data_IF_221368284564
#
_entry.id   IF_221368284564
#
_cell.length_a   1.000
_cell.length_b   1.000
_cell.length_c   1.000
_cell.angle_alpha   90.00
_cell.angle_beta   90.00
_cell.angle_gamma   90.00
#
_symmetry.space_group_name_H-M   'P 1'
#
loop_
_entity.id
_entity.type
_entity.pdbx_description
1 polymer ?
#
# COMPACT_ATOMS: atom_id res chain seq x y z
N UNK A 1 11.31 18.85 -7.82
CA UNK A 1 11.99 17.87 -7.88
C UNK A 1 11.82 17.21 -9.70
N UNK A 2 12.82 16.70 -9.63
CA UNK A 2 12.76 15.80 -10.87
C UNK A 2 11.63 14.69 -11.27
N UNK A 3 10.64 14.46 -12.09
CA UNK A 3 9.91 13.41 -12.19
C UNK A 3 10.29 12.67 -12.23
N UNK A 4 11.53 12.10 -12.58
CA UNK A 4 12.15 10.88 -12.63
C UNK A 4 12.78 10.84 -11.08
N UNK A 5 12.97 11.41 -9.86
CA UNK A 5 13.04 11.38 -8.68
C UNK A 5 11.82 10.82 -7.86
N UNK A 6 10.97 11.60 -8.65
CA UNK A 6 9.16 11.42 -7.53
C UNK A 6 9.32 9.64 -8.44
N UNK A 7 9.23 9.47 -9.58
CA UNK A 7 9.14 7.80 -10.43
C UNK A 7 9.87 7.09 -9.17
N UNK A 8 10.75 7.36 -9.03
CA UNK A 8 12.15 6.55 -7.63
C UNK A 8 11.40 6.39 -6.69
N UNK A 9 10.79 7.20 -5.98
CA UNK A 9 10.53 7.23 -4.97
C UNK A 9 9.58 6.78 -4.60
N UNK A 10 8.31 6.48 -5.69
CA UNK A 10 7.06 5.52 -5.54
C UNK A 10 6.73 4.43 -5.94
N UNK A 11 8.26 4.29 -6.70
CA UNK A 11 8.80 2.58 -6.98
C UNK A 11 9.11 2.01 -5.41
N UNK A 12 10.56 3.12 -4.97
CA UNK A 12 11.21 2.44 -3.88
C UNK A 12 10.55 2.19 -2.32
N UNK A 13 8.86 2.93 -2.50
CA UNK A 13 8.24 2.83 -1.20
C UNK A 13 7.23 1.36 -1.41
N UNK A 14 6.95 1.29 -3.04
CA UNK A 14 6.24 -0.24 -3.23
C UNK A 14 6.96 -1.52 -3.05
N UNK A 15 8.23 -1.19 -3.48
CA UNK A 15 8.93 -2.09 -3.25
C UNK A 15 9.58 -2.55 -1.62
N UNK A 16 9.69 -1.45 -1.55
CA UNK A 16 9.99 -1.84 0.33
C UNK A 16 8.73 -2.61 1.03
N UNK A 17 7.14 -2.00 0.75
CA UNK A 17 6.38 -2.18 1.22
C UNK A 17 5.78 -3.87 1.13
N UNK A 18 5.98 -3.96 -0.47
CA UNK A 18 6.06 -5.39 -0.33
C UNK A 18 7.03 -6.20 0.21
N UNK A 19 8.16 -6.03 -0.03
CA UNK A 19 9.03 -6.73 1.11
C UNK A 19 8.73 -7.02 2.45
N UNK A 20 8.59 -5.62 2.87
CA UNK A 20 7.63 -6.03 4.42
C UNK A 20 6.46 -7.49 4.24
N UNK A 21 5.79 -6.65 4.38
CA UNK A 21 4.43 -7.91 3.57
C UNK A 21 5.08 -8.77 3.47
N UNK A 22 6.31 -9.29 2.51
CA UNK A 22 6.84 -10.62 2.19
C UNK A 22 7.26 -11.26 3.70
N UNK A 23 8.32 -10.55 4.33
CA UNK A 23 9.20 -10.68 5.48
C UNK A 23 8.08 -11.09 6.59
N UNK A 24 7.02 -10.38 7.39
CA UNK A 24 6.04 -10.58 7.83
C UNK A 24 5.22 -12.16 7.48
N UNK A 25 5.09 -12.77 6.46
CA UNK A 25 4.55 -13.64 6.02
C UNK A 25 5.22 -14.70 6.21
N UNK A 26 6.51 -14.73 5.46
CA UNK A 26 7.67 -16.02 5.44
C UNK A 26 8.38 -15.77 6.77
N UNK A 27 9.00 -14.92 7.13
CA UNK A 27 9.95 -14.94 8.17
C UNK A 27 9.44 -15.11 9.68
N UNK A 28 8.32 -14.01 9.42
CA UNK A 28 7.53 -13.71 10.85
C UNK A 28 6.48 -15.05 11.09
N UNK A 29 6.17 -15.55 9.92
CA UNK A 29 4.72 -16.34 10.14
C UNK A 29 3.47 -15.91 10.16
N UNK A 30 3.45 -14.56 10.28
CA UNK A 30 2.13 -14.06 10.02
C UNK A 30 0.95 -14.37 9.17
N UNK A 31 0.37 -15.22 9.02
CA UNK A 31 -0.46 -15.66 8.22
C UNK A 31 -1.78 -14.19 8.27
N UNK A 32 -1.77 -13.85 6.83
CA UNK A 32 -2.47 -12.82 6.38
C UNK A 32 -3.74 -13.08 6.28
N UNK A 33 -4.87 -12.14 6.37
CA UNK A 33 -6.25 -12.33 7.19
C UNK A 33 -6.68 -11.64 5.11
N UNK A 34 -8.20 -12.21 5.33
CA UNK A 34 -8.49 -11.70 3.75
C UNK A 34 -8.17 -9.78 2.91
N UNK A 35 -8.28 -9.03 4.09
CA UNK A 35 -8.25 -8.19 3.76
C UNK A 35 -6.86 -7.55 3.27
N UNK A 36 -5.92 -8.02 4.02
CA UNK A 36 -4.42 -7.73 3.75
C UNK A 36 -4.07 -8.71 2.03
N UNK A 37 -4.85 -9.38 1.89
CA UNK A 37 -4.43 -10.50 0.77
C UNK A 37 -5.08 -9.09 -0.51
N UNK A 38 -6.20 -8.91 -0.10
CA UNK A 38 -6.76 -7.28 -1.07
C UNK A 38 -5.83 -6.83 -1.29
N UNK A 39 -4.88 -5.90 -0.10
CA UNK A 39 -4.31 -5.27 -0.15
C UNK A 39 -2.94 -5.54 -1.08
N UNK A 40 -2.42 -6.77 -1.21
CA UNK A 40 -1.41 -7.05 -2.02
C UNK A 40 -1.55 -7.50 -3.18
N UNK A 41 -3.12 -7.47 -3.46
CA UNK A 41 -3.29 -7.17 -5.20
C UNK A 41 -3.54 -6.19 -5.87
N UNK A 42 -3.27 -5.35 -5.17
CA UNK A 42 -2.93 -3.57 -5.52
C UNK A 42 -1.44 -3.23 -5.10
N UNK A 43 -0.81 -3.74 -4.58
CA UNK A 43 0.42 -3.25 -3.76
C UNK A 43 1.72 -3.70 -4.74
N UNK A 44 1.28 -5.26 -5.19
CA UNK A 44 2.55 -5.74 -6.05
C UNK A 44 2.45 -5.58 -7.14
N UNK A 45 1.22 -5.15 -7.68
CA UNK A 45 1.48 -4.60 -9.74
C UNK A 45 1.95 -3.14 -9.48
N UNK A 46 1.86 -2.42 -8.95
CA UNK A 46 2.50 -1.63 -8.41
C UNK A 46 3.87 -0.83 -8.74
N UNK A 47 4.40 -2.22 -7.82
CA UNK A 47 5.90 -2.01 -7.99
C UNK A 47 6.37 -2.97 -9.18
N UNK A 48 6.08 -3.83 -10.07
CA UNK A 48 5.91 -3.69 -11.58
C UNK A 48 5.99 -3.02 -12.21
N UNK A 49 4.74 -2.33 -12.60
CA UNK A 49 4.19 -1.07 -13.45
C UNK A 49 5.10 0.03 -13.23
N UNK A 50 5.67 0.23 -11.75
CA UNK A 50 6.66 1.68 -11.63
C UNK A 50 7.72 1.36 -11.66
N UNK A 51 8.67 0.27 -11.59
CA UNK A 51 9.72 -0.56 -11.82
C UNK A 51 10.40 -0.43 -13.29
N UNK A 52 9.18 -0.72 -14.22
CA UNK A 52 9.29 -0.58 -15.77
C UNK A 52 9.40 0.75 -15.98
N UNK A 53 8.09 1.83 -15.58
CA UNK A 53 8.37 3.50 -15.64
C UNK A 53 9.37 3.95 -15.61
N UNK A 54 10.21 3.51 -14.48
CA UNK A 54 11.61 3.72 -13.90
C UNK A 54 12.78 3.56 -15.35
N UNK A 55 12.99 2.51 -15.41
CA UNK A 55 13.36 1.97 -16.28
C UNK A 55 13.24 2.95 -17.83
N UNK A 56 11.98 2.49 -18.30
CA UNK A 56 11.52 3.78 -19.31
C UNK A 56 11.64 4.73 -19.96
N UNK A 57 11.48 5.65 -18.73
CA UNK A 57 11.05 6.90 -18.44
C UNK A 57 9.92 7.21 -18.49
N UNK A 58 8.63 6.21 -18.32
CA UNK A 58 7.58 6.59 -18.61
C UNK A 58 6.51 7.02 -18.11
N UNK A 59 6.50 8.71 -17.52
CA UNK A 59 6.13 8.99 -16.61
C UNK A 59 3.99 8.98 -16.66
N UNK A 60 3.68 7.82 -18.11
CA UNK A 60 2.06 8.20 -18.20
C UNK A 60 1.70 6.91 -17.33
N UNK A 61 2.56 6.01 -16.47
CA UNK A 61 2.54 4.66 -15.81
C UNK A 61 2.33 5.31 -14.53
N UNK A 62 2.58 6.86 -14.25
CA UNK A 62 1.79 7.24 -12.75
C UNK A 62 0.17 6.90 -12.40
N UNK A 63 -0.26 6.97 -13.78
CA UNK A 63 -1.65 6.99 -13.93
C UNK A 63 -2.35 5.73 -13.35
N UNK A 64 -1.68 4.67 -13.82
CA UNK A 64 -2.09 3.29 -13.38
C UNK A 64 -2.01 3.37 -12.16
N UNK A 65 -0.15 3.29 -11.03
CA UNK A 65 -0.12 3.43 -9.93
C UNK A 65 -1.00 4.48 -8.97
N UNK A 66 -1.50 5.29 -9.51
CA UNK A 66 -2.32 6.62 -8.96
C UNK A 66 -3.68 5.68 -8.97
N UNK A 67 -4.39 5.04 -9.52
CA UNK A 67 -6.01 4.47 -9.44
C UNK A 67 -5.78 3.14 -8.80
N UNK A 68 -4.81 2.25 -8.62
CA UNK A 68 -4.35 1.07 -7.67
C UNK A 68 -4.62 1.52 -6.20
N UNK A 69 -3.24 2.91 -6.24
CA UNK A 69 -2.91 3.32 -4.96
C UNK A 69 -4.30 4.20 -4.05
N UNK A 70 -5.27 4.76 -4.73
CA UNK A 70 -6.27 4.67 -3.98
C UNK A 70 -7.23 3.84 -3.95
N UNK A 71 -7.71 2.94 -4.21
CA UNK A 71 -8.45 1.27 -4.06
C UNK A 71 -7.51 1.02 -2.69
N UNK A 72 -6.45 0.16 -3.23
CA UNK A 72 -5.32 -0.15 -2.11
C UNK A 72 -4.95 0.50 -0.79
N UNK A 73 -5.07 1.86 -0.96
CA UNK A 73 -5.24 2.59 0.39
C UNK A 73 -6.77 3.06 0.82
N UNK A 74 -7.75 2.88 0.47
CA UNK A 74 -8.99 2.76 0.68
C UNK A 74 -9.26 1.71 1.53
N UNK A 75 -8.92 0.04 1.26
CA UNK A 75 -9.15 -1.15 2.17
C UNK A 75 -8.31 -1.05 3.01
N UNK A 76 -6.77 -0.70 2.55
CA UNK A 76 -6.24 -0.32 4.46
C UNK A 76 -6.57 0.35 5.22
N UNK A 77 -7.44 1.50 4.85
CA UNK A 77 -8.00 2.69 5.95
C UNK A 77 -8.86 1.79 6.20
N UNK A 78 -10.37 1.41 5.77
CA UNK A 78 -10.79 0.21 6.12
C UNK A 78 -10.51 -0.61 7.25
N UNK A 79 -9.50 -1.60 6.64
CA UNK A 79 -8.51 -2.40 7.89
C UNK A 79 -8.43 -2.05 8.77
N UNK A 80 -7.61 -0.74 8.74
CA UNK A 80 -7.01 0.55 10.00
C UNK A 80 -8.12 0.58 10.99
N UNK A 81 -9.11 1.02 10.40
CA UNK A 81 -10.51 1.17 11.02
C UNK A 81 -10.99 0.28 11.63
N UNK A 82 -11.21 -0.73 11.28
CA UNK A 82 -12.22 -1.73 11.93
C UNK A 82 -11.21 -2.45 13.45
N UNK A 83 -9.51 -2.41 13.06
CA UNK A 83 -8.59 -2.79 14.05
C UNK A 83 -8.70 -1.94 15.24
N UNK A 84 -8.88 -0.60 14.85
CA UNK A 84 -8.85 0.51 16.44
C UNK A 84 -10.17 0.56 16.64
N UNK A 85 -11.35 1.03 15.88
CA UNK A 85 -12.77 1.58 15.82
C UNK A 85 -13.72 0.23 16.97
N UNK A 86 -13.95 -0.25 17.90
CA UNK A 86 -14.07 -1.16 18.39
C UNK A 86 -16.29 -1.15 17.71
N UNK A 87 -16.47 0.14 17.95
CA UNK A 87 -17.74 0.07 16.71
C UNK A 87 -18.02 -0.68 15.69
N UNK A 88 -16.90 -0.97 14.48
CA UNK A 88 -16.50 -1.55 13.14
C UNK A 88 -16.07 -2.95 13.18
N UNK A 89 -15.53 -3.10 14.41
CA UNK A 89 -15.18 -4.57 14.61
C UNK A 89 -15.88 -5.55 14.72
N UNK A 90 -17.36 -5.15 15.38
CA UNK A 90 -18.51 -6.10 14.86
C UNK A 90 -19.02 -6.31 13.77
N UNK A 91 -18.62 -5.39 12.95
CA UNK A 91 -19.00 -5.89 11.39
C UNK A 91 -18.04 -6.09 10.71
N UNK A 92 -16.86 -6.00 11.12
CA UNK A 92 -15.49 -6.78 10.11
C UNK A 92 -15.86 -8.31 10.17
N UNK A 93 -15.46 -8.62 8.77
CA UNK A 93 -15.26 -9.78 8.00
C UNK A 93 -14.81 -11.02 8.84
N UNK A 94 -15.33 -11.64 9.60
CA UNK A 94 -14.92 -13.16 9.63
C UNK A 94 -14.91 -14.05 9.43
N UNK A 95 -14.98 -14.21 8.12
CA UNK A 95 -14.42 -14.91 6.51
C UNK A 95 -13.24 -15.12 6.82
N UNK A 96 -12.60 -15.88 6.83
CA UNK A 96 -11.16 -16.42 6.52
C UNK A 96 -10.45 -17.20 7.68
N UNK A 97 -9.20 -17.80 7.99
CA UNK A 97 -8.60 -18.70 8.88
C UNK A 97 -8.08 -17.74 9.94
N UNK A 98 -7.73 -16.37 9.61
CA UNK A 98 -7.39 -15.46 10.62
C UNK A 98 -8.30 -14.40 10.60
N UNK A 99 -8.72 -13.78 11.95
CA UNK A 99 -9.62 -12.81 11.61
C UNK A 99 -8.99 -11.52 11.95
N UNK A 100 -9.91 -10.53 10.50
CA UNK A 100 -8.82 -9.34 10.52
C UNK A 100 -8.73 -8.18 11.44
N UNK A 101 -9.21 -8.70 12.37
CA UNK A 101 -9.00 -7.58 13.72
C UNK A 101 -8.43 -8.02 14.20
N UNK A 102 -7.85 -9.10 14.05
CA UNK A 102 -6.16 -9.57 14.75
C UNK A 102 -4.78 -8.75 14.41
N UNK A 103 -4.04 -8.20 15.77
CA UNK A 103 -3.01 -7.10 15.74
C UNK A 103 -1.57 -7.69 16.09
N UNK A 104 -1.34 -8.42 15.11
CA UNK A 104 -0.15 -9.37 14.99
C UNK A 104 1.23 -8.07 15.51
N UNK A 105 1.56 -6.63 15.31
CA UNK A 105 2.03 -5.88 15.18
C UNK A 105 1.44 -4.69 15.82
N UNK A 106 1.57 -4.04 17.10
CA UNK A 106 0.90 -2.61 17.61
C UNK A 106 2.23 -2.16 17.94
N UNK A 107 2.92 -1.21 17.58
CA UNK A 107 4.06 -0.45 17.76
C UNK A 107 3.31 0.70 18.65
N UNK A 108 4.00 1.31 20.07
CA UNK A 108 3.61 2.82 20.33
C UNK A 108 1.59 2.50 19.94
N UNK A 109 1.07 1.56 20.26
CA UNK A 109 -0.32 1.62 20.24
C UNK A 109 -0.82 2.12 19.02
N UNK A 110 -0.91 2.54 17.90
CA UNK A 110 -1.07 2.59 16.57
C UNK A 110 -0.51 2.44 15.50
N UNK A 111 0.76 1.76 15.71
CA UNK A 111 2.05 1.23 14.36
C UNK A 111 1.02 -0.43 14.35
N UNK A 112 0.09 -0.30 13.21
CA UNK A 112 -0.15 -1.70 12.52
C UNK A 112 0.30 -1.83 11.05
N UNK A 113 0.44 -3.38 11.22
CA UNK A 113 0.64 -3.50 9.59
C UNK A 113 -0.26 -2.90 8.47
N UNK A 114 -1.90 -3.10 8.96
CA UNK A 114 -2.26 -2.19 8.08
C UNK A 114 -2.26 -0.19 7.77
N UNK A 115 -1.89 0.20 8.87
CA UNK A 115 -1.17 1.16 8.88
C UNK A 115 -0.18 1.80 7.63
N UNK A 116 0.86 0.50 8.02
CA UNK A 116 2.34 1.00 7.06
C UNK A 116 1.61 0.59 5.98
N UNK A 117 0.64 0.03 5.69
CA UNK A 117 0.30 -0.34 4.00
C UNK A 117 -0.52 0.74 3.91
N UNK A 118 -1.49 1.69 4.10
CA UNK A 118 -1.98 3.03 4.20
C UNK A 118 -0.95 4.12 3.49
N UNK A 119 0.05 3.81 4.99
CA UNK A 119 1.56 4.92 4.46
C UNK A 119 2.07 4.92 3.31
N UNK A 120 2.17 3.76 3.12
CA UNK A 120 2.84 3.54 1.40
C UNK A 120 1.83 3.71 0.15
N UNK A 121 0.78 3.31 0.75
CA UNK A 121 -0.31 3.66 -0.37
C UNK A 121 -0.39 4.99 -0.55
N UNK A 122 -0.47 6.18 0.40
CA UNK A 122 -0.61 7.69 0.60
C UNK A 122 0.76 8.31 -0.05
N UNK A 123 2.12 7.64 0.06
CA UNK A 123 3.05 8.35 -0.32
C UNK A 123 2.73 7.77 -1.83
N UNK A 124 3.01 6.66 -2.32
CA UNK A 124 2.68 6.49 -3.80
C UNK A 124 1.51 7.21 -4.47
N UNK A 125 0.26 7.60 -3.82
CA UNK A 125 -1.03 8.59 -4.31
C UNK A 125 -0.30 9.77 -4.52
N UNK A 126 0.23 10.33 -3.70
CA UNK A 126 0.98 11.83 -3.75
C UNK A 126 1.71 11.80 -4.36
N UNK A 127 2.70 11.50 -4.50
CA UNK A 127 3.97 11.30 -5.76
C UNK A 127 3.74 11.18 -6.86
N UNK A 128 2.47 9.80 -7.28
CA UNK A 128 1.89 9.56 -8.93
C UNK A 128 1.12 11.18 -8.90
N UNK A 129 0.35 11.89 -8.20
CA UNK A 129 -0.40 12.77 -8.21
C UNK A 129 0.73 14.01 -8.51
N UNK A 130 1.30 14.26 -7.66
CA UNK A 130 2.51 15.34 -8.19
C UNK A 130 3.02 14.96 -9.76
N UNK A 131 3.69 13.90 -10.09
CA UNK A 131 4.19 13.20 -11.42
C UNK A 131 2.95 13.86 -12.54
N UNK A 132 1.47 13.59 -12.42
CA UNK A 132 0.19 13.70 -13.34
C UNK A 132 0.07 15.36 -13.29
N UNK A 133 0.19 16.26 -12.25
CA UNK A 133 -0.20 17.82 -12.31
C UNK A 133 0.89 18.30 -12.48
N UNK A 134 2.42 17.72 -12.72
CA UNK A 134 3.64 18.33 -13.35
C UNK A 134 3.30 18.67 -14.44
N UNK A 135 2.60 19.22 -15.31
CA UNK A 135 2.23 19.57 -16.72
C UNK A 135 4.25 20.04 -16.54
N UNK A 136 4.21 19.88 -18.28
CA UNK A 136 5.27 20.31 -19.08
C UNK A 136 6.24 21.27 -18.64
N UNK A 137 7.44 21.41 -18.17
CA UNK A 137 8.58 22.29 -17.70
C UNK A 137 9.18 22.12 -19.18
N UNK A 138 9.13 21.47 -20.62
CA UNK A 138 9.61 21.67 -21.25
C UNK A 138 9.19 22.29 -22.77
#
# INVERSE_FOLDING_TARGET
>A
MKKENLLFTAWGTSFVAMLGSLYFSEVMKYEPCELCWYQRIFMYPIVFILGLAVIKKDVTAAKYSLLLSIIGGGISLYHYAIQKVSFLSETAPACGRVPCTGMYINVFGFITIPFLALTAFIIIFVTSLMIIKGKDNA
#
